data_IF_082646678637
#
_entry.id   IF_082646678637
#
_cell.length_a   1.000
_cell.length_b   1.000
_cell.length_c   1.000
_cell.angle_alpha   90.00
_cell.angle_beta   90.00
_cell.angle_gamma   90.00
#
_symmetry.space_group_name_H-M   'P 1'
#
loop_
_entity.id
_entity.type
_entity.pdbx_description
1 polymer ?
#
# COMPACT_ATOMS: atom_id res chain seq x y z
N UNK A 1 -34.72 -17.51 13.99
CA UNK A 1 -33.22 -16.44 14.35
C UNK A 1 -32.12 -17.51 13.33
N UNK A 2 -31.36 -16.98 13.19
CA UNK A 2 -30.18 -17.25 13.15
C UNK A 2 -29.01 -16.24 11.82
N UNK A 3 -28.35 -15.00 12.13
CA UNK A 3 -27.98 -14.74 11.49
C UNK A 3 -26.38 -14.90 11.52
N UNK A 4 -25.52 -15.36 10.46
CA UNK A 4 -24.16 -15.84 10.71
C UNK A 4 -23.79 -14.49 10.54
N UNK A 5 -22.50 -14.67 11.66
CA UNK A 5 -21.93 -14.01 12.27
C UNK A 5 -20.30 -13.84 11.39
N UNK A 6 -20.17 -12.82 10.73
CA UNK A 6 -19.27 -12.40 9.97
C UNK A 6 -18.44 -10.94 10.27
N UNK A 7 -17.83 -10.77 11.29
CA UNK A 7 -17.28 -9.67 11.78
C UNK A 7 -16.23 -9.46 10.74
N UNK A 8 -16.51 -9.14 9.40
CA UNK A 8 -15.57 -9.44 7.94
C UNK A 8 -14.79 -7.52 8.61
N UNK A 9 -13.87 -7.31 8.89
CA UNK A 9 -13.02 -6.26 9.09
C UNK A 9 -13.09 -5.84 7.80
N UNK A 10 -12.94 -3.83 7.89
CA UNK A 10 -13.56 -3.02 7.34
C UNK A 10 -13.13 -2.87 6.08
N UNK A 11 -11.95 -3.84 5.42
CA UNK A 11 -11.33 -3.94 3.83
C UNK A 11 -11.88 -4.36 3.05
N UNK A 12 -11.96 -3.32 2.16
CA UNK A 12 -12.62 -3.90 1.09
C UNK A 12 -11.58 -4.24 -0.12
N UNK A 13 -11.33 -5.04 -0.27
CA UNK A 13 -10.25 -5.48 -1.13
C UNK A 13 -10.24 -4.88 -2.71
N UNK A 14 -9.96 -4.70 -3.54
CA UNK A 14 -10.04 -4.23 -5.21
C UNK A 14 -8.85 -4.56 -6.06
N UNK A 15 -8.52 -4.51 -7.37
CA UNK A 15 -7.69 -4.16 -8.64
C UNK A 15 -8.40 -3.42 -9.46
N UNK A 16 -6.83 -2.40 -9.88
CA UNK A 16 -7.02 -1.69 -10.49
C UNK A 16 -6.06 -1.40 -11.68
N UNK A 17 -6.37 -2.08 -12.68
CA UNK A 17 -5.57 -2.42 -14.07
C UNK A 17 -4.87 -1.03 -14.74
N UNK A 18 -5.26 0.34 -14.79
CA UNK A 18 -4.39 1.62 -14.19
C UNK A 18 -3.65 1.72 -14.21
N UNK A 19 -2.91 1.44 -13.13
CA UNK A 19 -1.83 1.28 -12.17
C UNK A 19 -1.09 0.32 -12.10
N UNK A 20 -1.57 -1.36 -12.54
CA UNK A 20 -0.92 -2.25 -12.45
C UNK A 20 0.50 -2.16 -13.49
N UNK A 21 1.53 -2.88 -12.75
CA UNK A 21 2.51 -2.60 -13.64
C UNK A 21 3.15 -1.63 -13.80
N UNK A 22 3.03 -0.40 -13.06
CA UNK A 22 3.47 0.78 -13.14
C UNK A 22 4.67 0.93 -11.92
N UNK A 23 5.56 1.55 -12.17
CA UNK A 23 6.82 1.97 -11.22
C UNK A 23 6.42 3.28 -10.20
N UNK A 24 6.42 3.41 -9.15
CA UNK A 24 5.94 4.29 -7.75
C UNK A 24 6.61 4.10 -6.76
N UNK A 25 6.70 5.37 -6.26
CA UNK A 25 7.39 6.02 -4.82
C UNK A 25 6.00 5.62 -4.08
N UNK A 26 6.34 5.47 -2.88
CA UNK A 26 5.32 5.78 -1.61
C UNK A 26 6.40 5.94 -0.28
N UNK A 27 5.75 6.57 0.61
CA UNK A 27 6.00 6.98 1.93
C UNK A 27 5.37 5.89 2.81
N UNK A 28 5.84 4.92 2.94
CA UNK A 28 5.23 3.61 3.35
C UNK A 28 5.66 3.88 5.14
N UNK A 29 4.55 3.72 5.30
CA UNK A 29 4.33 3.79 7.34
C UNK A 29 4.49 2.03 7.99
N UNK A 30 5.55 1.85 8.08
CA UNK A 30 5.97 0.70 9.09
C UNK A 30 6.27 1.61 10.33
N UNK A 31 5.08 1.00 10.98
CA UNK A 31 5.28 1.46 13.16
C UNK A 31 6.47 1.10 13.08
N UNK A 32 7.25 2.37 13.87
CA UNK A 32 8.68 2.57 14.28
C UNK A 32 8.60 1.41 15.65
N UNK A 33 9.16 0.14 15.86
CA UNK A 33 9.08 -0.73 16.48
C UNK A 33 9.51 0.17 18.32
N UNK A 34 8.13 0.31 18.99
CA UNK A 34 8.20 0.84 20.30
C UNK A 34 7.85 2.08 20.39
N UNK A 35 7.24 2.70 19.43
CA UNK A 35 6.49 3.86 19.35
C UNK A 35 5.02 3.77 18.34
N UNK A 36 4.11 4.73 18.46
CA UNK A 36 2.60 4.98 18.10
C UNK A 36 3.29 5.45 16.66
N UNK A 37 3.96 5.81 16.45
CA UNK A 37 4.22 6.71 15.00
C UNK A 37 4.82 5.76 13.97
N UNK A 38 4.38 5.74 12.62
CA UNK A 38 4.84 5.50 11.85
C UNK A 38 5.74 6.04 11.15
N UNK A 39 6.67 5.91 10.80
CA UNK A 39 8.32 6.27 10.62
C UNK A 39 7.79 6.65 8.84
N UNK A 40 8.26 7.97 8.95
CA UNK A 40 8.02 8.19 6.83
C UNK A 40 9.09 7.73 6.52
N UNK A 41 8.95 6.01 5.73
CA UNK A 41 10.30 5.33 5.07
C UNK A 41 9.37 5.39 3.63
N UNK A 42 10.84 5.47 3.25
CA UNK A 42 10.66 5.49 1.39
C UNK A 42 10.68 4.48 0.87
N UNK A 43 9.44 3.85 -0.32
CA UNK A 43 9.72 2.70 -0.99
C UNK A 43 9.35 3.02 -2.38
N UNK A 44 10.39 2.35 -3.40
CA UNK A 44 10.04 2.44 -4.79
C UNK A 44 9.70 0.83 -5.15
N UNK A 45 8.84 0.63 -6.16
CA UNK A 45 8.94 -0.63 -6.26
C UNK A 45 7.70 -0.50 -7.92
N UNK A 46 7.09 -1.67 -8.46
CA UNK A 46 6.21 -1.96 -8.90
C UNK A 46 4.43 -2.11 -8.69
N UNK A 47 3.73 -1.39 -8.54
CA UNK A 47 2.12 -1.45 -8.73
C UNK A 47 1.53 -2.82 -8.77
N UNK A 48 1.46 -3.59 -8.14
CA UNK A 48 0.45 -5.02 -8.99
C UNK A 48 -0.76 -4.63 -9.06
N UNK A 49 -1.66 -3.29 -9.07
CA UNK A 49 -2.88 -3.30 -9.18
C UNK A 49 -3.71 -3.26 -8.23
N UNK A 50 -3.47 -4.33 -6.89
CA UNK A 50 -4.19 -4.50 -5.62
C UNK A 50 -4.14 -3.43 -5.01
N UNK A 51 -5.77 -3.37 -4.66
CA UNK A 51 -5.66 -2.14 -3.59
C UNK A 51 -7.17 -2.76 -2.06
N UNK A 52 -6.78 -2.10 -1.07
CA UNK A 52 -7.55 -2.52 -0.08
C UNK A 52 -7.90 -0.76 0.21
N UNK A 53 -9.22 -0.83 0.35
CA UNK A 53 -10.06 0.25 0.99
C UNK A 53 -10.39 0.05 2.43
N UNK A 54 -9.61 0.97 3.50
CA UNK A 54 -9.80 0.14 4.64
C UNK A 54 -9.46 1.63 5.69
N UNK A 55 -10.11 1.69 6.99
CA UNK A 55 -9.89 2.63 8.06
C UNK A 55 -11.30 3.77 8.20
N UNK A 56 -10.79 4.42 9.56
CA UNK A 56 -12.19 5.06 9.78
C UNK A 56 -11.31 6.85 9.56
N UNK A 57 -11.45 7.68 8.92
CA UNK A 57 -12.44 7.49 7.15
C UNK A 57 -11.57 6.49 6.55
N UNK A 58 -12.35 5.86 5.81
CA UNK A 58 -11.81 4.83 4.72
C UNK A 58 -10.72 5.34 4.00
N UNK A 59 -9.40 4.70 3.72
CA UNK A 59 -8.41 5.06 3.01
C UNK A 59 -7.52 4.18 1.92
N UNK A 60 -8.00 4.29 0.79
CA UNK A 60 -7.35 3.25 -0.38
C UNK A 60 -5.88 3.43 -0.19
N UNK A 61 -5.34 1.95 -0.25
CA UNK A 61 -4.02 1.27 0.34
C UNK A 61 -4.02 0.27 -1.26
N UNK A 62 -2.83 0.56 -1.77
CA UNK A 62 -2.14 0.34 -3.43
C UNK A 62 -1.20 -0.97 -2.68
N UNK A 63 -0.92 -1.53 -2.69
CA UNK A 63 0.10 -2.91 -3.03
C UNK A 63 1.63 -2.55 -4.19
N UNK A 64 2.77 -2.07 -2.97
CA UNK A 64 3.92 -1.87 -3.96
C UNK A 64 4.35 -3.39 -4.05
N UNK A 65 4.97 -3.71 -4.98
CA UNK A 65 5.72 -4.93 -4.80
C UNK A 65 7.25 -4.98 -5.83
N UNK A 66 7.56 -5.84 -5.94
CA UNK A 66 9.41 -5.93 -6.00
C UNK A 66 10.04 -4.51 -6.18
N UNK A 67 10.13 -4.19 -4.57
CA UNK A 67 10.65 -3.44 -4.38
C UNK A 67 12.10 -3.17 -4.60
N UNK A 68 12.37 -2.05 -5.66
CA UNK A 68 13.63 -1.67 -5.78
C UNK A 68 14.48 -0.39 -4.90
N UNK A 69 13.68 0.13 -4.27
CA UNK A 69 13.96 0.57 -2.70
C UNK A 69 13.42 0.71 -1.86
N UNK A 70 13.82 0.07 -0.76
CA UNK A 70 13.98 -0.10 0.74
C UNK A 70 14.72 0.30 2.08
N UNK A 71 14.03 0.59 2.43
CA UNK A 71 15.12 0.34 4.42
C UNK A 71 15.07 -0.75 4.54
N UNK A 72 16.84 -0.57 5.02
CA UNK A 72 17.52 -1.44 5.61
C UNK A 72 16.62 -2.16 6.75
N UNK A 73 16.90 -3.41 6.57
CA UNK A 73 16.01 -4.11 7.83
C UNK A 73 15.02 -4.57 7.38
N UNK A 74 14.12 -3.94 6.21
CA UNK A 74 12.97 -4.26 6.15
C UNK A 74 12.74 -5.47 5.33
N UNK A 75 11.86 -6.75 6.02
CA UNK A 75 11.88 -8.07 5.61
C UNK A 75 10.79 -8.46 4.62
N UNK A 76 10.03 -7.64 3.97
CA UNK A 76 9.14 -7.44 3.56
C UNK A 76 9.41 -7.48 1.80
N UNK A 77 8.92 -7.70 0.76
CA UNK A 77 8.67 -8.07 -0.92
C UNK A 77 7.98 -6.94 -1.55
N UNK A 78 7.04 -6.65 -0.47
CA UNK A 78 5.91 -5.55 -1.25
C UNK A 78 5.59 -4.89 0.75
N UNK A 79 5.05 -3.54 0.20
CA UNK A 79 4.52 -2.86 1.19
C UNK A 79 3.21 -2.42 0.74
N UNK A 80 2.59 -2.35 1.44
CA UNK A 80 0.89 -1.50 1.20
C UNK A 80 0.86 0.36 1.26
N UNK A 81 0.95 1.40 0.38
CA UNK A 81 0.98 2.39 0.43
C UNK A 81 -0.01 2.85 0.01
N UNK A 82 -0.51 4.19 1.09
CA UNK A 82 -1.64 4.60 1.13
C UNK A 82 -1.48 5.49 -0.68
N UNK A 83 -2.74 6.13 -1.05
CA UNK A 83 -3.16 6.45 -2.13
C UNK A 83 -3.11 7.92 -2.66
N UNK A 84 -2.72 8.73 -1.46
CA UNK A 84 -1.92 9.84 -0.97
C UNK A 84 -0.66 10.26 -0.85
N UNK A 85 -0.21 9.12 -0.37
CA UNK A 85 1.46 9.21 -0.41
C UNK A 85 1.69 8.03 -1.48
N UNK A 86 1.66 8.11 -2.21
CA UNK A 86 1.77 7.05 -3.37
C UNK A 86 1.67 7.45 -4.68
N UNK A 87 3.02 7.84 -5.51
CA UNK A 87 3.76 8.49 -6.61
C UNK A 87 3.98 7.84 -7.83
N UNK A 88 3.07 7.64 -8.66
CA UNK A 88 3.14 7.05 -9.93
C UNK A 88 4.40 7.48 -10.70
N UNK A 89 5.80 7.24 -10.75
CA UNK A 89 6.97 7.03 -11.49
C UNK A 89 6.67 7.40 -13.08
N UNK A 90 5.93 8.08 -13.75
CA UNK A 90 5.53 7.79 -15.36
C UNK A 90 7.28 7.75 -15.75
N UNK A 91 7.68 7.02 -16.80
CA UNK A 91 8.45 6.98 -17.95
C UNK A 91 8.41 7.97 -18.90
N UNK A 92 8.51 9.53 -18.80
CA UNK A 92 8.09 10.39 -20.16
C UNK A 92 7.84 9.95 -21.36
N UNK A 93 6.19 10.19 -21.83
CA UNK A 93 5.74 10.31 -22.81
C UNK A 93 6.74 10.15 -24.05
N UNK A 94 7.30 9.59 -24.79
CA UNK A 94 8.26 9.78 -25.80
C UNK A 94 6.83 9.54 -27.15
#
# INVERSE_FOLDING_TARGET
MNQSKGEASDARPGFDTSVAGKQAECDGGHAIPGTRYAGRQEFTGTLTGEYVDHGEPVWRWYLLARLTRKPEGYPGDSVWCESGNLFILEEGSG
#
